data_IF_947887531416
#
_entry.id   IF_947887531416
#
_cell.length_a   1.000
_cell.length_b   1.000
_cell.length_c   1.000
_cell.angle_alpha   90.00
_cell.angle_beta   90.00
_cell.angle_gamma   90.00
#
_symmetry.space_group_name_H-M   'P 1'
#
loop_
_entity.id
_entity.type
_entity.pdbx_description
1 polymer ?
#
# COMPACT_ATOMS: atom_id res chain seq x y z
N UNK A 1 -28.53 17.39 93.45
CA UNK A 1 -29.74 17.26 92.82
C UNK A 1 -29.24 17.76 91.16
N UNK A 2 -29.77 16.71 90.72
CA UNK A 2 -29.53 16.78 89.12
C UNK A 2 -29.97 17.34 88.61
N UNK A 3 -29.67 18.33 87.45
CA UNK A 3 -30.01 18.82 86.07
C UNK A 3 -29.10 18.55 84.89
N UNK A 4 -30.75 17.75 84.22
CA UNK A 4 -29.78 17.08 82.70
C UNK A 4 -29.73 17.88 81.71
N UNK A 5 -28.65 18.06 81.28
CA UNK A 5 -28.39 18.72 79.98
C UNK A 5 -29.06 17.71 78.27
N UNK A 6 -30.08 18.24 77.75
CA UNK A 6 -30.30 17.91 76.36
C UNK A 6 -29.20 18.24 75.53
N UNK A 7 -28.60 17.96 74.83
CA UNK A 7 -27.27 18.07 73.76
C UNK A 7 -28.30 17.61 72.62
N UNK A 8 -28.46 18.72 71.70
CA UNK A 8 -28.93 18.34 70.81
C UNK A 8 -28.11 18.37 69.30
N UNK A 9 -27.44 17.36 68.38
CA UNK A 9 -26.68 17.14 67.94
C UNK A 9 -27.08 17.76 66.74
N UNK A 10 -27.07 18.14 65.90
CA UNK A 10 -27.43 18.53 64.46
C UNK A 10 -26.45 17.86 63.10
N UNK A 11 -26.54 16.68 62.94
CA UNK A 11 -25.87 16.15 61.89
C UNK A 11 -26.02 16.45 60.22
N UNK A 12 -25.03 17.44 60.38
CA UNK A 12 -24.40 17.87 58.67
C UNK A 12 -24.69 16.82 57.39
N UNK A 13 -25.16 16.14 57.14
CA UNK A 13 -25.11 15.37 56.70
C UNK A 13 -24.62 16.10 54.57
N UNK A 14 -22.96 16.08 54.70
CA UNK A 14 -22.23 16.53 53.90
C UNK A 14 -22.24 15.51 52.29
N UNK A 15 -23.22 15.15 51.58
CA UNK A 15 -23.42 14.61 50.24
C UNK A 15 -21.67 15.00 49.43
N UNK A 16 -21.49 14.11 49.47
CA UNK A 16 -20.03 14.12 48.48
C UNK A 16 -20.73 13.52 47.14
N UNK A 17 -20.78 14.62 46.03
CA UNK A 17 -21.40 14.12 45.04
C UNK A 17 -19.87 13.61 44.23
N UNK A 18 -19.91 12.69 43.78
CA UNK A 18 -18.17 12.14 43.33
C UNK A 18 -19.25 12.61 41.58
N UNK A 19 -18.28 13.14 41.13
CA UNK A 19 -19.21 13.57 39.62
C UNK A 19 -17.90 12.43 39.07
N UNK A 20 -18.69 11.31 38.69
CA UNK A 20 -17.99 10.73 37.60
C UNK A 20 -18.24 11.20 36.33
N UNK A 21 -16.77 11.49 36.16
CA UNK A 21 -16.37 12.13 34.91
C UNK A 21 -16.07 10.75 33.99
N UNK A 22 -17.49 10.33 33.25
CA UNK A 22 -17.40 9.30 32.09
C UNK A 22 -15.95 10.01 31.44
N UNK A 23 -14.58 9.16 31.21
CA UNK A 23 -13.54 9.68 30.50
C UNK A 23 -14.54 8.58 29.05
N UNK A 24 -15.11 9.82 28.17
CA UNK A 24 -14.87 9.03 26.72
C UNK A 24 -13.42 8.45 26.50
N UNK A 25 -13.99 6.98 26.20
CA UNK A 25 -12.87 6.22 25.82
C UNK A 25 -12.37 7.19 24.14
N UNK A 26 -11.68 7.80 23.76
CA UNK A 26 -11.64 7.93 22.17
C UNK A 26 -11.54 6.78 21.49
N UNK A 27 -12.52 6.14 21.09
CA UNK A 27 -12.23 4.74 20.82
C UNK A 27 -12.08 5.33 18.76
N UNK A 28 -10.41 6.09 18.86
CA UNK A 28 -10.07 6.34 17.26
C UNK A 28 -9.12 4.55 16.95
N UNK A 29 -9.96 3.85 16.37
CA UNK A 29 -9.36 2.75 15.89
C UNK A 29 -8.28 2.30 16.12
N UNK A 30 -7.45 1.23 16.41
CA UNK A 30 -5.75 1.52 16.70
C UNK A 30 -5.18 1.27 15.24
N UNK A 31 -3.91 2.05 15.28
CA UNK A 31 -3.35 1.51 13.91
C UNK A 31 -2.67 0.27 14.33
N UNK A 32 -3.06 -0.34 13.17
CA UNK A 32 -2.63 -2.05 12.69
C UNK A 32 -2.13 -1.88 11.55
N UNK A 33 -0.85 -2.67 11.17
CA UNK A 33 -0.88 -3.60 10.13
C UNK A 33 -1.96 -3.75 9.07
N UNK A 34 -2.70 -4.55 9.34
CA UNK A 34 -4.40 -5.05 8.87
C UNK A 34 -5.05 -3.70 8.62
N UNK A 35 -5.34 -3.21 9.36
CA UNK A 35 -6.34 -1.87 9.12
C UNK A 35 -5.72 -0.97 7.92
N UNK A 36 -4.24 -0.82 7.93
CA UNK A 36 -4.18 -0.07 7.31
C UNK A 36 -3.31 -0.58 5.10
N UNK A 37 -3.32 -2.28 5.70
CA UNK A 37 -3.58 -2.68 4.34
C UNK A 37 -4.87 -2.11 4.00
N UNK A 38 -6.01 -3.24 4.41
CA UNK A 38 -7.46 -2.46 4.15
C UNK A 38 -7.83 -1.42 3.70
N UNK A 39 -7.65 -0.11 4.52
CA UNK A 39 -7.61 1.04 4.07
C UNK A 39 -6.87 1.10 2.46
N UNK A 40 -5.75 0.13 2.36
CA UNK A 40 -4.73 1.18 1.41
C UNK A 40 -5.55 0.05 -0.02
N UNK A 41 -6.50 -0.95 -0.08
CA UNK A 41 -6.71 -1.66 -0.85
C UNK A 41 -7.83 -1.01 -1.44
N UNK A 42 -9.35 -0.14 -0.25
CA UNK A 42 -9.88 0.34 -0.30
C UNK A 42 -9.78 1.35 -1.14
N UNK A 43 -8.59 2.33 -1.08
CA UNK A 43 -7.97 3.50 -1.62
C UNK A 43 -7.92 3.53 -2.81
N UNK A 44 -6.95 2.23 -3.33
CA UNK A 44 -6.88 2.35 -4.59
C UNK A 44 -7.73 1.26 -5.27
N UNK A 45 -8.22 0.57 -4.98
CA UNK A 45 -9.29 -0.75 -5.44
C UNK A 45 -10.43 -0.27 -5.44
N UNK A 46 -11.06 0.58 -5.15
CA UNK A 46 -12.55 0.41 -5.18
C UNK A 46 -13.22 0.71 -6.10
N UNK A 47 -14.58 0.73 -6.36
CA UNK A 47 -15.50 0.84 -7.63
C UNK A 47 -15.02 2.28 -8.53
N UNK A 48 -14.60 1.93 -9.80
CA UNK A 48 -14.08 2.64 -11.07
C UNK A 48 -12.67 2.31 -10.98
N UNK A 49 -11.85 3.17 -11.39
CA UNK A 49 -10.81 3.47 -11.78
C UNK A 49 -9.31 4.26 -10.61
N UNK A 50 -8.44 3.96 -10.73
CA UNK A 50 -7.39 5.01 -10.55
C UNK A 50 -6.21 5.16 -10.95
N UNK A 51 -5.42 5.88 -11.04
CA UNK A 51 -4.57 6.74 -11.34
C UNK A 51 -3.42 6.97 -10.39
N UNK A 52 -2.10 6.03 -10.44
CA UNK A 52 -0.78 6.92 -9.76
C UNK A 52 0.05 7.31 -9.97
N UNK A 53 0.30 8.37 -9.88
CA UNK A 53 1.19 8.98 -10.41
C UNK A 53 2.60 8.53 -9.29
N UNK A 54 3.73 7.93 -9.77
CA UNK A 54 5.21 7.67 -8.55
C UNK A 54 6.17 7.49 -9.09
N UNK A 55 7.49 7.56 -8.66
CA UNK A 55 8.77 7.31 -9.11
C UNK A 55 9.07 6.43 -8.59
N UNK A 56 10.57 5.86 -8.64
CA UNK A 56 11.14 4.41 -8.19
C UNK A 56 12.89 5.00 -8.03
N UNK A 57 13.85 4.63 -7.28
CA UNK A 57 14.89 4.62 -7.59
C UNK A 57 15.60 3.62 -7.12
N UNK A 58 16.26 2.77 -7.78
CA UNK A 58 16.94 1.87 -7.86
C UNK A 58 18.19 1.66 -7.02
N UNK A 59 18.88 1.19 -6.02
CA UNK A 59 20.38 1.25 -5.73
C UNK A 59 20.97 -0.37 -5.72
N UNK A 60 22.28 -0.57 -6.05
CA UNK A 60 23.07 -2.01 -6.17
C UNK A 60 23.39 -2.31 -4.89
N UNK A 61 23.95 -3.37 -4.84
CA UNK A 61 24.24 -3.92 -3.75
C UNK A 61 25.21 -3.11 -2.84
N UNK A 62 25.99 -2.39 -3.52
CA UNK A 62 26.89 -0.90 -3.15
C UNK A 62 26.12 -0.23 -2.40
N UNK A 63 24.84 0.44 -2.55
CA UNK A 63 24.02 1.49 -1.92
C UNK A 63 24.15 2.80 -3.33
N UNK A 64 24.78 2.77 -4.24
CA UNK A 64 25.14 3.31 -5.30
C UNK A 64 23.47 3.62 -6.36
N UNK A 65 23.26 4.78 -6.34
CA UNK A 65 22.21 4.41 -7.44
C UNK A 65 22.48 4.22 -8.57
N UNK A 66 21.25 2.90 -9.15
CA UNK A 66 21.72 2.59 -10.42
C UNK A 66 20.27 2.53 -11.65
N UNK A 67 19.36 3.68 -10.95
CA UNK A 67 18.62 4.24 -11.85
C UNK A 67 17.06 4.79 -11.21
N UNK A 68 16.60 5.63 -11.76
CA UNK A 68 15.30 6.10 -11.05
C UNK A 68 14.36 6.54 -12.56
N UNK A 69 13.19 6.32 -12.38
CA UNK A 69 12.27 6.57 -13.05
C UNK A 69 11.08 7.31 -12.74
N UNK A 70 10.09 7.48 -13.53
CA UNK A 70 8.53 7.60 -13.09
C UNK A 70 8.23 7.31 -13.75
N UNK A 71 6.51 7.40 -13.34
CA UNK A 71 5.50 6.21 -13.74
C UNK A 71 3.75 6.57 -13.59
N UNK A 72 3.43 5.91 -14.49
CA UNK A 72 1.71 6.12 -14.32
C UNK A 72 1.51 4.54 -14.23
N UNK A 73 0.63 3.68 -12.92
CA UNK A 73 -0.17 3.36 -12.46
C UNK A 73 -1.76 3.35 -13.00
N UNK A 74 -2.21 2.70 -13.70
CA UNK A 74 -3.81 2.86 -13.85
C UNK A 74 -4.11 1.16 -13.03
N UNK A 75 -5.13 1.68 -12.57
CA UNK A 75 -5.56 0.41 -11.62
C UNK A 75 -6.68 0.22 -11.79
N UNK A 76 -7.92 -0.93 -11.98
CA UNK A 76 -8.93 -1.17 -12.19
C UNK A 76 -9.47 -2.68 -12.04
N UNK A 77 -10.14 -3.06 -10.80
CA UNK A 77 -10.10 -4.23 -10.24
C UNK A 77 -8.80 -4.86 -10.19
N UNK A 78 -8.57 -6.00 -11.04
CA UNK A 78 -7.36 -7.10 -11.03
C UNK A 78 -6.68 -6.51 -11.95
N UNK A 79 -6.70 -5.87 -12.84
CA UNK A 79 -6.13 -5.40 -14.38
C UNK A 79 -5.54 -3.89 -13.79
N UNK A 80 -3.98 -3.72 -14.42
CA UNK A 80 -3.22 -2.51 -14.14
C UNK A 80 -2.97 -2.62 -15.85
N UNK A 81 -2.64 -1.23 -15.79
CA UNK A 81 -1.87 -0.78 -17.07
C UNK A 81 -0.31 0.28 -16.41
N UNK A 82 0.96 -0.29 -16.84
CA UNK A 82 1.67 0.72 -16.28
C UNK A 82 2.38 1.49 -17.69
N UNK A 83 2.55 2.96 -17.02
CA UNK A 83 3.44 3.48 -18.42
C UNK A 83 5.05 4.00 -17.38
N UNK A 84 6.23 3.61 -17.56
CA UNK A 84 7.31 3.05 -17.12
C UNK A 84 8.16 3.08 -17.78
N UNK A 85 9.16 4.76 -17.90
CA UNK A 85 10.56 4.58 -18.63
C UNK A 85 10.11 4.20 -20.39
N UNK A 86 10.74 3.50 -20.74
CA UNK A 86 10.46 2.79 -22.01
C UNK A 86 9.46 1.69 -22.51
N UNK A 87 8.77 1.24 -21.00
CA UNK A 87 8.10 -0.09 -20.51
C UNK A 87 6.61 0.65 -20.88
N UNK A 88 5.63 -0.11 -21.23
CA UNK A 88 4.33 0.03 -21.56
C UNK A 88 3.57 -1.29 -20.90
N UNK A 89 3.61 -1.87 -20.02
CA UNK A 89 2.51 -2.89 -19.60
C UNK A 89 1.13 -3.14 -19.17
N UNK A 90 0.90 -3.92 -19.19
CA UNK A 90 -0.92 -4.91 -19.22
C UNK A 90 -0.80 -5.62 -18.56
N UNK A 91 -1.72 -5.89 -16.97
CA UNK A 91 -1.83 -7.38 -16.68
C UNK A 91 -3.53 -7.23 -16.70
N UNK A 92 -4.21 -8.20 -17.39
CA UNK A 92 -5.41 -8.57 -16.85
C UNK A 92 -5.95 -9.95 -17.60
N UNK A 93 -6.68 -10.23 -16.77
CA UNK A 93 -7.19 -12.10 -17.06
C UNK A 93 -5.82 -12.86 -16.23
N UNK A 94 -4.99 -12.79 -15.92
CA UNK A 94 -3.54 -13.28 -15.43
C UNK A 94 -2.57 -13.14 -16.33
N UNK A 95 -3.08 -12.82 -17.47
CA UNK A 95 -2.11 -12.36 -18.49
C UNK A 95 -1.23 -10.73 -18.55
N UNK A 96 0.03 -11.14 -18.22
CA UNK A 96 0.80 -9.75 -18.41
C UNK A 96 1.68 -9.73 -20.12
N UNK A 97 1.18 -8.63 -20.54
CA UNK A 97 1.50 -8.23 -21.79
C UNK A 97 2.31 -6.73 -21.48
N UNK A 98 3.86 -6.99 -22.31
CA UNK A 98 4.60 -5.29 -22.08
C UNK A 98 5.22 -5.26 -23.37
N UNK A 99 5.43 -3.71 -23.68
CA UNK A 99 6.00 -3.63 -24.80
C UNK A 99 7.24 -2.61 -24.37
N UNK A 100 8.26 -2.85 -24.68
CA UNK A 100 9.57 -2.07 -24.67
C UNK A 100 10.13 -1.32 -25.95
N UNK A 101 9.98 -0.16 -25.92
CA UNK A 101 10.21 0.58 -26.86
C UNK A 101 11.45 0.82 -27.41
N UNK A 102 12.86 0.62 -26.54
CA UNK A 102 14.01 0.71 -26.97
C UNK A 102 14.38 -0.88 -27.12
N UNK A 103 14.15 -1.98 -27.22
CA UNK A 103 14.13 -2.86 -28.02
C UNK A 103 13.12 -3.43 -29.17
N UNK A 104 11.74 -2.39 -29.19
CA UNK A 104 10.98 -2.74 -29.88
C UNK A 104 10.68 -3.92 -29.92
N UNK A 105 10.48 -4.84 -28.72
CA UNK A 105 9.56 -6.14 -28.54
C UNK A 105 8.25 -6.19 -27.85
N UNK A 106 7.35 -6.95 -27.93
CA UNK A 106 6.27 -7.40 -27.25
C UNK A 106 6.30 -8.21 -26.28
N UNK A 107 6.42 -8.64 -25.23
CA UNK A 107 6.45 -9.75 -24.89
C UNK A 107 4.94 -10.11 -23.93
N UNK A 108 4.63 -11.87 -23.74
CA UNK A 108 3.48 -11.96 -23.74
C UNK A 108 3.74 -13.22 -22.45
N UNK A 109 3.19 -12.63 -21.39
CA UNK A 109 3.26 -14.42 -20.50
C UNK A 109 2.21 -14.18 -19.23
N UNK A 110 2.80 -15.26 -18.53
CA UNK A 110 1.90 -15.89 -17.34
C UNK A 110 2.39 -15.50 -16.00
N UNK A 111 3.07 -14.38 -15.48
CA UNK A 111 3.34 -13.95 -14.78
C UNK A 111 3.13 -14.94 -13.13
N UNK A 112 4.14 -15.22 -12.24
CA UNK A 112 3.71 -15.44 -11.03
C UNK A 112 3.62 -14.20 -10.18
N UNK A 113 3.41 -14.43 -9.00
CA UNK A 113 3.32 -13.50 -7.95
C UNK A 113 4.35 -12.45 -8.02
N UNK A 114 5.18 -12.92 -7.59
CA UNK A 114 6.95 -12.62 -7.03
C UNK A 114 7.01 -11.75 -8.84
N UNK A 115 6.87 -12.27 -9.96
CA UNK A 115 6.87 -11.31 -10.86
C UNK A 115 6.57 -10.08 -11.32
N UNK A 116 5.14 -10.53 -10.79
CA UNK A 116 3.89 -9.22 -11.13
C UNK A 116 4.45 -7.69 -9.59
N UNK A 117 4.91 -8.32 -8.40
CA UNK A 117 5.59 -7.71 -7.31
C UNK A 117 6.67 -6.76 -7.96
N UNK A 118 7.76 -7.16 -9.17
CA UNK A 118 8.80 -6.59 -9.29
C UNK A 118 8.20 -4.98 -10.35
N UNK A 119 7.14 -5.76 -11.53
CA UNK A 119 6.45 -4.72 -12.05
C UNK A 119 5.89 -3.77 -11.60
N UNK A 120 4.82 -4.29 -10.55
CA UNK A 120 3.94 -3.73 -9.79
C UNK A 120 3.97 -3.32 -7.83
N UNK A 121 5.37 -2.58 -7.74
CA UNK A 121 4.95 -3.27 -6.38
C UNK A 121 3.97 -2.34 -5.50
N UNK A 122 2.60 -1.98 -6.26
CA UNK A 122 1.22 -1.70 -5.48
C UNK A 122 0.47 -3.05 -6.09
N UNK A 123 0.94 -4.20 -6.35
CA UNK A 123 0.14 -5.41 -6.59
C UNK A 123 0.34 -5.98 -4.96
N UNK A 124 1.92 -5.41 -4.00
CA UNK A 124 1.88 -6.17 -2.73
C UNK A 124 0.49 -5.60 -1.99
N UNK A 125 -0.27 -4.11 -2.11
CA UNK A 125 -1.59 -3.61 -1.42
C UNK A 125 -2.63 -4.34 -1.89
N UNK A 126 -2.67 -4.76 -3.55
CA UNK A 126 -3.83 -5.68 -3.92
C UNK A 126 -4.37 -6.74 -2.99
N UNK A 127 -2.96 -7.88 -2.55
CA UNK A 127 -3.26 -8.81 -1.76
C UNK A 127 -3.30 -8.64 -0.55
N UNK A 128 -3.08 -8.04 -0.01
CA UNK A 128 -3.09 -7.48 1.36
C UNK A 128 -2.20 -7.88 2.07
N UNK A 129 -0.89 -7.82 1.26
CA UNK A 129 0.13 -8.55 1.96
C UNK A 129 0.62 -10.08 2.17
N UNK A 130 -0.52 -10.72 1.43
CA UNK A 130 -0.60 -12.42 1.33
C UNK A 130 0.65 -12.89 0.90
N UNK A 131 0.98 -13.81 2.01
CA UNK A 131 2.55 -14.29 2.13
C UNK A 131 3.73 -13.76 2.89
N UNK A 132 3.10 -12.34 3.55
CA UNK A 132 3.86 -12.01 4.72
C UNK A 132 3.29 -12.17 5.91
N UNK A 133 4.21 -11.57 6.87
CA UNK A 133 3.94 -11.52 8.21
C UNK A 133 4.24 -10.30 8.30
N UNK A 134 4.02 -9.71 9.03
CA UNK A 134 3.78 -7.69 9.17
C UNK A 134 3.53 -7.35 10.22
N UNK A 135 4.70 -6.32 10.70
CA UNK A 135 4.81 -5.41 12.35
C UNK A 135 4.81 -3.72 11.80
N UNK A 136 4.06 -3.66 12.81
CA UNK A 136 4.13 -1.98 13.02
C UNK A 136 5.32 -1.69 13.59
N UNK A 137 5.98 -1.04 12.97
CA UNK A 137 7.88 -0.25 13.29
C UNK A 137 7.54 0.82 14.04
N UNK A 138 6.21 2.21 13.57
CA UNK A 138 6.43 2.37 14.19
C UNK A 138 4.62 3.77 13.73
N UNK A 139 4.79 5.12 13.97
CA UNK A 139 3.88 6.00 14.20
C UNK A 139 4.41 7.29 14.23
N UNK A 140 4.39 8.32 13.36
CA UNK A 140 4.63 9.44 13.68
C UNK A 140 3.83 10.47 12.96
N UNK A 141 3.21 11.38 13.69
CA UNK A 141 1.73 12.20 13.41
C UNK A 141 1.01 11.65 12.79
N UNK A 142 0.87 11.79 11.33
CA UNK A 142 -0.25 11.37 10.58
C UNK A 142 -0.13 9.93 9.41
N UNK A 143 1.70 9.23 9.77
CA UNK A 143 2.03 8.35 9.46
C UNK A 143 2.44 7.28 10.13
N UNK A 144 2.33 6.23 9.71
CA UNK A 144 2.86 4.68 10.18
C UNK A 144 3.09 3.98 8.85
N UNK A 145 4.49 3.26 9.69
CA UNK A 145 5.69 2.19 9.08
C UNK A 145 5.11 1.24 9.29
N UNK A 146 5.32 -0.02 8.59
CA UNK A 146 5.23 -1.24 8.69
C UNK A 146 6.13 -1.96 7.61
N UNK A 147 6.95 -2.82 8.50
CA UNK A 147 7.86 -3.90 8.03
C UNK A 147 7.08 -5.12 7.79
N UNK A 148 7.16 -5.86 6.66
CA UNK A 148 6.75 -6.89 6.42
C UNK A 148 7.50 -7.82 5.41
N UNK A 149 7.89 -9.12 6.14
CA UNK A 149 8.73 -9.81 5.81
C UNK A 149 8.32 -11.50 4.98
N UNK A 150 8.70 -12.34 4.01
CA UNK A 150 8.01 -12.56 3.46
C UNK A 150 7.93 -14.16 4.46
N UNK A 151 6.95 -14.81 4.05
CA UNK A 151 6.71 -16.41 5.31
C UNK A 151 7.22 -17.14 4.07
N UNK A 152 7.51 -17.41 2.96
CA UNK A 152 7.89 -18.23 1.79
C UNK A 152 9.28 -17.87 1.11
N UNK A 153 10.05 -18.95 0.55
CA UNK A 153 11.21 -18.28 0.11
C UNK A 153 10.83 -17.61 -1.63
N UNK A 154 11.47 -16.08 -1.22
CA UNK A 154 11.18 -15.12 -2.66
C UNK A 154 12.65 -14.54 -2.66
N UNK A 155 12.18 -13.81 -3.32
CA UNK A 155 14.07 -12.94 -3.94
C UNK A 155 13.59 -11.33 -3.13
N UNK A 156 12.80 -11.08 -2.88
CA UNK A 156 12.10 -10.33 -1.78
C UNK A 156 13.09 -10.62 -0.17
N UNK A 157 13.48 -9.90 0.26
CA UNK A 157 13.81 -9.99 1.97
C UNK A 157 13.30 -9.48 2.68
N UNK A 158 12.64 -8.15 2.59
CA UNK A 158 11.47 -7.63 2.93
C UNK A 158 10.89 -6.27 2.47
N UNK A 159 10.18 -5.76 2.77
CA UNK A 159 9.14 -4.47 2.41
C UNK A 159 8.90 -3.45 3.38
N UNK A 160 9.62 -2.64 3.31
CA UNK A 160 9.02 -1.39 4.70
C UNK A 160 8.35 -0.24 3.47
N UNK A 161 6.82 -0.42 4.46
CA UNK A 161 5.78 0.74 3.60
C UNK A 161 5.33 1.87 4.74
N UNK A 162 5.44 2.84 4.17
CA UNK A 162 4.82 4.15 5.28
C UNK A 162 3.99 4.14 4.55
N UNK A 163 2.91 4.47 5.20
CA UNK A 163 1.34 5.06 5.34
C UNK A 163 0.91 6.05 5.85
N UNK A 164 0.05 6.82 4.95
CA UNK A 164 -1.28 7.55 5.50
C UNK A 164 -2.12 7.33 6.82
N UNK A 165 -2.15 7.39 7.53
CA UNK A 165 -3.02 6.73 8.73
C UNK A 165 -4.88 6.99 8.19
N UNK A 166 -4.83 8.09 7.61
CA UNK A 166 -6.30 8.49 7.34
C UNK A 166 -6.91 7.41 6.53
N UNK A 167 -5.70 7.52 5.57
CA UNK A 167 -7.17 6.85 3.93
C UNK A 167 -6.05 5.60 3.30
N UNK A 168 -5.34 5.34 4.22
CA UNK A 168 -4.13 4.02 4.15
C UNK A 168 -3.47 3.93 2.81
N UNK A 169 -3.04 5.23 1.79
CA UNK A 169 -2.54 5.19 1.32
C UNK A 169 -0.66 5.26 1.30
N UNK A 170 -0.03 4.38 0.55
CA UNK A 170 1.24 4.63 0.97
C UNK A 170 1.90 5.65 0.13
N UNK A 171 2.83 6.40 1.07
CA UNK A 171 3.64 7.19 0.63
C UNK A 171 4.68 6.65 0.12
N UNK A 172 5.82 5.69 0.33
CA UNK A 172 6.63 5.05 0.04
C UNK A 172 6.70 3.42 0.59
N UNK A 173 7.07 2.62 -0.32
CA UNK A 173 7.42 1.06 -0.28
C UNK A 173 8.79 0.95 -0.83
N UNK A 174 9.89 0.47 0.19
CA UNK A 174 11.09 0.14 0.37
C UNK A 174 11.26 -1.17 0.29
N UNK A 175 11.42 -1.92 -1.04
CA UNK A 175 11.89 -3.68 -1.17
C UNK A 175 13.46 -3.75 -1.21
N UNK A 176 14.03 -4.53 -0.36
CA UNK A 176 15.26 -5.08 -0.15
C UNK A 176 15.24 -6.30 -0.90
N UNK A 177 16.00 -6.70 -1.67
CA UNK A 177 16.24 -8.04 -2.40
C UNK A 177 17.40 -8.78 -2.05
N UNK A 178 17.58 -10.52 -2.08
CA UNK A 178 18.53 -11.08 -1.97
C UNK A 178 19.94 -10.48 -2.01
N UNK A 179 20.10 -10.17 -2.93
CA UNK A 179 21.00 -9.43 -3.63
C UNK A 179 21.68 -8.34 -3.15
N UNK A 180 20.99 -7.68 -1.99
CA UNK A 180 21.32 -6.44 -1.36
C UNK A 180 20.87 -5.00 -2.06
N UNK A 181 20.16 -5.40 -3.15
CA UNK A 181 19.29 -4.17 -4.14
C UNK A 181 18.45 -3.67 -3.22
N UNK A 182 17.97 -2.59 -3.52
CA UNK A 182 17.11 -1.81 -2.89
C UNK A 182 15.80 -1.02 -3.81
N UNK A 183 14.97 -1.42 -3.87
CA UNK A 183 14.01 -0.81 -4.96
C UNK A 183 13.24 0.25 -3.89
N UNK A 184 13.40 1.48 -4.19
CA UNK A 184 12.08 2.53 -3.37
C UNK A 184 11.21 3.01 -4.81
N UNK A 185 10.31 3.08 -4.16
CA UNK A 185 8.88 3.31 -4.68
C UNK A 185 8.05 4.25 -4.14
N UNK A 186 7.90 5.75 -4.58
CA UNK A 186 7.40 6.77 -3.98
C UNK A 186 6.40 7.42 -4.73
N UNK A 187 4.52 7.23 -3.92
CA UNK A 187 3.72 7.49 -4.40
C UNK A 187 3.60 8.97 -4.49
N UNK A 188 3.24 9.31 -5.58
CA UNK A 188 3.49 11.27 -5.83
C UNK A 188 2.25 11.55 -5.52
N UNK A 189 1.33 10.75 -6.15
CA UNK A 189 -0.61 11.53 -6.66
C UNK A 189 -1.23 9.99 -6.77
N UNK A 190 -1.97 9.97 -5.76
CA UNK A 190 -3.43 9.54 -6.52
C UNK A 190 -4.76 10.06 -6.71
N UNK A 191 -5.34 9.61 -8.25
CA UNK A 191 -6.17 10.17 -8.36
C UNK A 191 -7.72 9.41 -8.59
N UNK A 192 -8.59 8.99 -8.39
CA UNK A 192 -9.75 8.53 -8.69
C UNK A 192 -10.29 9.52 -10.46
N UNK A 193 -10.73 8.33 -11.02
CA UNK A 193 -10.91 8.24 -12.56
C UNK A 193 -12.51 7.61 -12.24
N UNK A 194 -13.33 7.85 -13.68
CA UNK A 194 -14.47 7.14 -14.27
C UNK A 194 -13.67 5.78 -14.28
N UNK A 195 -14.15 4.52 -14.71
CA UNK A 195 -13.92 3.34 -15.64
C UNK A 195 -13.20 3.26 -16.63
N UNK A 196 -12.26 2.82 -17.01
CA UNK A 196 -11.98 2.59 -18.48
C UNK A 196 -12.51 1.37 -19.14
N UNK A 197 -12.54 1.82 -20.60
CA UNK A 197 -13.27 0.63 -21.10
C UNK A 197 -12.45 -0.69 -20.82
N UNK A 198 -12.59 -1.78 -21.15
CA UNK A 198 -11.69 -2.93 -21.28
C UNK A 198 -10.68 -3.00 -22.35
N UNK A 199 -10.98 -2.26 -23.26
CA UNK A 199 -9.94 -2.25 -24.50
C UNK A 199 -8.45 -1.52 -23.78
N UNK A 200 -8.73 -0.44 -22.72
CA UNK A 200 -7.45 0.45 -22.22
C UNK A 200 -7.11 -0.96 -21.92
N UNK A 201 -7.35 -1.90 -21.13
CA UNK A 201 -6.14 -2.82 -20.45
C UNK A 201 -6.02 -4.21 -21.61
N UNK A 202 -5.53 -3.84 -22.89
CA UNK A 202 -4.97 -4.28 -24.08
C UNK A 202 -3.60 -3.65 -24.13
N UNK A 203 -2.77 -4.80 -25.02
CA UNK A 203 -1.62 -4.83 -26.01
C UNK A 203 -1.87 -5.29 -26.43
N UNK A 204 -1.41 -5.01 -28.29
CA UNK A 204 -1.11 -5.93 -29.10
C UNK A 204 -0.45 -5.28 -30.51
N UNK A 205 0.34 -6.19 -31.15
CA UNK A 205 1.27 -6.59 -32.09
C UNK A 205 1.15 -5.27 -33.06
N UNK A 206 -0.34 -5.02 -33.20
CA UNK A 206 -0.97 -3.88 -33.78
C UNK A 206 -1.08 -2.60 -33.88
N UNK A 207 -0.82 -2.58 -32.29
CA UNK A 207 -0.42 -0.72 -31.75
C UNK A 207 0.78 -0.34 -32.00
N UNK A 208 1.92 -1.65 -32.43
CA UNK A 208 3.16 -1.42 -32.48
C UNK A 208 3.82 -2.33 -33.49
N UNK A 209 3.87 -1.62 -35.23
CA UNK A 209 4.16 -2.15 -36.36
C UNK A 209 5.25 -2.70 -36.18
N UNK A 210 5.79 -3.74 -36.68
CA UNK A 210 7.38 -4.03 -36.87
C UNK A 210 8.01 -4.64 -35.60
N UNK A 211 6.90 -4.60 -34.82
CA UNK A 211 7.53 -5.46 -33.58
C UNK A 211 7.95 -6.83 -33.61
N UNK A 212 8.95 -6.98 -32.60
CA UNK A 212 8.94 -8.56 -31.69
C UNK A 212 8.20 -8.89 -31.18
N UNK A 213 7.38 -10.21 -31.63
CA UNK A 213 6.51 -11.18 -30.43
C UNK A 213 7.26 -12.06 -29.74
N UNK A 214 7.49 -11.91 -28.79
CA UNK A 214 8.03 -13.26 -27.72
C UNK A 214 6.72 -13.29 -26.72
N UNK A 215 6.02 -14.89 -26.92
CA UNK A 215 4.86 -15.22 -26.46
C UNK A 215 5.83 -16.66 -25.75
N UNK A 216 6.12 -16.37 -23.95
CA UNK A 216 5.97 -17.17 -23.30
C UNK A 216 4.91 -17.66 -22.49
N UNK A 217 3.75 -17.87 -22.69
CA UNK A 217 2.99 -18.51 -22.00
C UNK A 217 2.79 -20.19 -21.81
#
# INVERSE_FOLDING_TARGET
MNIRYILMTLGLSLSLLTGVYAQRANNTPAVTPQTLLERAESSLYSAGATLVDFSTELRDKAGRRAGATTGKMHLQGDAFRLEYGTITAVYASGTLTYYDSAEHALTISKPSSDELLQINPLYFLRSRAKGFSSQLQGQTGSQATVAFTPQHKSNITSVVATFQISNGLPSQLLFSAKDKSLLTAKVARVTRRTAYPQSFFTLSAKSYPGCEVVDLR
#
